data_IF_229094633949
#
_entry.id   IF_229094633949
#
_cell.length_a   1.000
_cell.length_b   1.000
_cell.length_c   1.000
_cell.angle_alpha   90.00
_cell.angle_beta   90.00
_cell.angle_gamma   90.00
#
_symmetry.space_group_name_H-M   'P 1'
#
loop_
_entity.id
_entity.type
_entity.pdbx_description
1 polymer ?
#
# COMPACT_ATOMS: atom_id res chain seq x y z
N UNK A 1 -41.36 -1.34 50.52
CA UNK A 1 -40.43 -0.82 50.65
C UNK A 1 -39.53 -1.91 50.52
N UNK A 2 -39.21 -2.55 49.66
CA UNK A 2 -37.93 -1.86 48.91
C UNK A 2 -38.29 -2.65 47.63
N UNK A 3 -38.12 -1.64 46.36
CA UNK A 3 -38.33 -2.48 45.12
C UNK A 3 -36.52 -3.03 44.38
N UNK A 4 -36.15 -4.28 44.97
CA UNK A 4 -35.18 -5.12 44.24
C UNK A 4 -35.19 -4.76 42.74
N UNK A 5 -34.44 -3.84 42.06
CA UNK A 5 -34.52 -3.78 40.96
C UNK A 5 -33.14 -5.20 40.16
N UNK A 6 -33.69 -6.12 39.71
CA UNK A 6 -33.10 -6.82 38.80
C UNK A 6 -32.21 -6.73 38.23
N UNK A 7 -30.29 -6.92 37.88
CA UNK A 7 -29.44 -6.28 36.92
C UNK A 7 -30.00 -6.77 35.81
N UNK A 8 -30.64 -6.36 35.00
CA UNK A 8 -30.26 -6.37 33.57
C UNK A 8 -29.51 -7.27 33.06
N UNK A 9 -29.31 -8.48 33.12
CA UNK A 9 -29.29 -9.39 32.41
C UNK A 9 -28.45 -9.36 30.66
N UNK A 10 -27.29 -8.87 31.40
CA UNK A 10 -26.99 -8.22 29.16
C UNK A 10 -26.92 -9.52 28.80
N UNK A 11 -27.63 -9.76 27.81
CA UNK A 11 -27.83 -10.85 26.68
C UNK A 11 -26.27 -10.70 25.72
N UNK A 12 -25.55 -12.27 25.73
CA UNK A 12 -24.12 -12.35 25.36
C UNK A 12 -24.26 -12.35 24.12
N UNK A 13 -23.64 -11.38 23.31
CA UNK A 13 -23.77 -10.75 21.55
C UNK A 13 -23.34 -12.28 21.43
N UNK A 14 -23.72 -12.45 20.35
CA UNK A 14 -23.48 -13.72 19.59
C UNK A 14 -22.52 -13.21 18.27
N UNK A 15 -21.23 -13.01 18.06
CA UNK A 15 -20.59 -12.76 17.10
C UNK A 15 -20.59 -13.17 15.81
N UNK A 16 -20.63 -12.94 14.32
CA UNK A 16 -20.49 -13.85 13.47
C UNK A 16 -19.14 -14.55 13.12
N UNK A 17 -19.10 -15.29 12.45
CA UNK A 17 -17.76 -15.94 11.76
C UNK A 17 -16.90 -14.84 10.88
N UNK A 18 -17.09 -14.18 10.13
CA UNK A 18 -16.73 -12.90 9.89
C UNK A 18 -15.96 -11.89 11.06
N UNK A 19 -16.71 -11.89 12.05
CA UNK A 19 -15.97 -11.44 13.05
C UNK A 19 -15.54 -11.37 14.15
N UNK A 20 -15.00 -12.57 14.67
CA UNK A 20 -14.11 -13.99 14.58
C UNK A 20 -13.02 -13.34 14.28
N UNK A 21 -12.80 -13.68 12.45
CA UNK A 21 -12.04 -13.97 12.38
C UNK A 21 -11.53 -13.00 11.51
N UNK A 22 -12.04 -11.35 11.73
CA UNK A 22 -11.01 -9.72 12.32
C UNK A 22 -11.02 -9.85 13.52
N UNK A 23 -11.07 -9.97 14.49
CA UNK A 23 -10.83 -10.25 15.58
C UNK A 23 -9.28 -10.81 15.55
N UNK A 24 -9.55 -12.25 15.49
CA UNK A 24 -8.09 -12.85 15.30
C UNK A 24 -7.30 -12.43 14.16
N UNK A 25 -7.43 -11.65 13.02
CA UNK A 25 -6.26 -11.02 12.15
C UNK A 25 -5.69 -10.04 13.33
N UNK A 26 -6.93 -9.08 13.76
CA UNK A 26 -6.33 -7.56 14.53
C UNK A 26 -5.31 -8.06 15.45
N UNK A 27 -5.79 -9.14 15.97
CA UNK A 27 -4.75 -9.38 17.35
C UNK A 27 -3.73 -9.88 17.04
N UNK A 28 -3.84 -10.57 15.85
CA UNK A 28 -2.02 -11.09 14.98
C UNK A 28 -1.27 -10.06 14.55
N UNK A 29 -1.62 -8.78 14.16
CA UNK A 29 -0.92 -7.81 13.31
C UNK A 29 0.53 -6.94 14.77
N UNK A 30 1.22 -7.69 14.29
CA UNK A 30 2.70 -7.30 14.63
C UNK A 30 3.04 -5.77 14.86
N UNK A 31 3.42 -4.90 15.85
CA UNK A 31 3.72 -3.98 15.35
C UNK A 31 5.37 -4.11 14.50
N UNK A 32 5.70 -3.21 13.60
CA UNK A 32 6.96 -3.10 13.14
C UNK A 32 7.92 -3.37 13.72
N UNK A 33 9.08 -4.01 14.10
CA UNK A 33 10.07 -4.09 15.35
C UNK A 33 10.89 -2.59 14.23
N UNK A 34 11.62 -2.16 15.81
CA UNK A 34 12.33 -0.77 15.56
C UNK A 34 13.92 -1.33 15.56
N UNK A 35 14.60 -0.60 14.47
CA UNK A 35 15.81 -1.21 14.24
C UNK A 35 16.65 -0.81 15.48
N UNK A 36 17.92 -1.50 15.98
CA UNK A 36 18.70 -1.86 16.64
C UNK A 36 19.99 -0.44 16.80
N UNK A 37 19.92 0.05 17.83
CA UNK A 37 20.95 1.32 18.39
C UNK A 37 21.97 1.37 16.82
N UNK A 38 22.69 0.47 16.56
CA UNK A 38 23.91 0.08 15.29
C UNK A 38 23.35 0.16 13.56
N UNK A 39 21.98 -0.33 13.44
CA UNK A 39 20.99 0.03 12.25
C UNK A 39 19.98 1.12 12.14
N UNK A 40 19.71 1.78 13.03
CA UNK A 40 19.00 2.48 12.96
C UNK A 40 19.48 3.88 12.22
N UNK A 41 18.82 4.90 11.17
CA UNK A 41 19.10 5.59 10.56
C UNK A 41 19.46 6.98 11.24
N UNK A 42 20.52 7.39 11.89
CA UNK A 42 20.15 8.81 12.37
C UNK A 42 20.01 9.88 10.82
N UNK A 43 19.45 11.00 11.49
CA UNK A 43 19.46 12.20 10.62
C UNK A 43 19.93 13.18 11.31
N UNK A 44 20.25 14.44 10.69
CA UNK A 44 20.60 15.32 11.20
C UNK A 44 19.38 16.52 11.16
N UNK A 45 18.45 16.70 12.15
CA UNK A 45 17.39 17.34 11.95
C UNK A 45 17.67 18.75 11.87
N UNK A 46 17.17 19.33 10.52
CA UNK A 46 16.76 20.64 10.23
C UNK A 46 15.34 20.69 9.90
N UNK A 47 14.68 21.87 10.78
CA UNK A 47 13.12 21.36 10.47
C UNK A 47 12.66 22.33 8.86
N UNK A 48 11.75 21.52 8.45
CA UNK A 48 11.74 22.15 7.08
C UNK A 48 10.42 22.82 7.31
N UNK A 49 9.74 23.62 6.48
CA UNK A 49 8.61 24.42 6.54
C UNK A 49 7.18 23.10 6.21
N UNK A 50 7.59 22.31 5.15
CA UNK A 50 6.98 21.31 4.76
C UNK A 50 6.74 19.59 6.11
N UNK A 51 7.62 19.94 6.73
CA UNK A 51 7.53 18.78 8.03
C UNK A 51 7.00 19.61 9.19
N UNK A 52 6.86 20.36 9.44
CA UNK A 52 5.86 21.50 10.27
C UNK A 52 4.07 21.38 9.91
N UNK A 53 4.12 21.67 8.30
CA UNK A 53 2.98 21.44 8.00
C UNK A 53 2.33 20.09 8.30
N UNK A 54 2.94 19.11 7.84
CA UNK A 54 2.78 17.53 7.84
C UNK A 54 2.55 17.25 9.15
N UNK A 55 3.31 17.66 10.35
CA UNK A 55 2.64 17.50 11.70
C UNK A 55 1.65 18.02 12.02
N UNK A 56 0.91 19.30 11.46
CA UNK A 56 -0.09 20.11 11.63
C UNK A 56 -1.25 18.92 11.14
N UNK A 57 -0.98 18.44 10.44
CA UNK A 57 -2.23 17.50 9.54
C UNK A 57 -2.41 16.20 9.85
N UNK A 58 -1.04 15.52 10.11
CA UNK A 58 -1.14 14.30 11.44
C UNK A 58 -1.90 14.18 12.71
N UNK A 59 -1.81 15.81 13.01
CA UNK A 59 -2.13 15.60 14.54
C UNK A 59 -3.70 16.18 14.33
N UNK A 60 -4.03 16.40 12.72
CA UNK A 60 -5.80 17.16 12.38
C UNK A 60 -6.55 16.18 12.15
N UNK A 61 -5.76 14.93 11.34
CA UNK A 61 -6.27 14.21 10.64
C UNK A 61 -6.71 12.70 10.82
N UNK A 62 -7.96 12.46 10.90
CA UNK A 62 -8.45 10.93 11.59
C UNK A 62 -7.89 9.87 10.78
N UNK A 63 -6.61 9.38 11.15
CA UNK A 63 -5.72 8.07 10.59
C UNK A 63 -5.45 7.50 9.14
N UNK A 64 -7.09 7.82 8.54
CA UNK A 64 -7.38 7.08 7.56
C UNK A 64 -6.61 7.95 6.03
N UNK A 65 -6.35 9.30 6.52
CA UNK A 65 -5.59 10.04 5.13
C UNK A 65 -3.89 9.87 5.40
N UNK A 66 -3.28 9.21 6.16
CA UNK A 66 -1.88 9.52 6.44
C UNK A 66 -1.09 8.54 5.50
N UNK A 67 -2.26 7.64 4.93
CA UNK A 67 -1.08 6.41 4.32
C UNK A 67 -0.66 7.05 2.06
N UNK A 68 -1.95 7.98 2.37
CA UNK A 68 -2.30 8.90 0.98
C UNK A 68 -0.75 9.92 1.18
N UNK A 69 -0.52 10.60 1.98
CA UNK A 69 0.30 11.86 1.81
C UNK A 69 1.17 11.14 1.86
N UNK A 70 1.70 10.09 2.92
CA UNK A 70 3.18 9.21 2.80
C UNK A 70 3.41 8.77 1.23
N UNK A 71 2.51 8.29 0.78
CA UNK A 71 2.49 7.67 -0.73
C UNK A 71 2.75 8.49 -1.32
N UNK A 72 2.25 9.66 -1.50
CA UNK A 72 2.47 11.36 -2.42
C UNK A 72 3.49 11.68 -2.13
N UNK A 73 4.41 11.59 -0.59
CA UNK A 73 5.84 12.33 -0.69
C UNK A 73 6.87 11.24 -1.31
N UNK A 74 6.34 9.61 -0.91
CA UNK A 74 7.34 8.45 -1.49
C UNK A 74 7.30 8.86 -3.01
N UNK A 75 6.29 8.96 -3.53
CA UNK A 75 6.12 9.27 -5.47
C UNK A 75 6.94 10.80 -5.66
N UNK A 76 6.77 12.02 -4.94
CA UNK A 76 7.63 12.92 -5.37
C UNK A 76 9.47 12.56 -5.09
N UNK A 77 9.58 11.96 -4.07
CA UNK A 77 11.17 11.62 -3.68
C UNK A 77 11.17 10.73 -4.68
N UNK A 78 10.62 9.52 -5.27
CA UNK A 78 11.09 8.55 -5.92
C UNK A 78 11.09 9.32 -7.60
N UNK A 79 10.16 10.01 -7.90
CA UNK A 79 10.63 10.37 -9.42
C UNK A 79 11.99 11.23 -9.45
N UNK A 80 11.68 12.24 -8.38
CA UNK A 80 12.96 13.24 -8.37
C UNK A 80 14.75 12.31 -8.27
N UNK A 81 14.83 11.54 -7.77
CA UNK A 81 15.64 10.46 -7.66
C UNK A 81 15.87 10.09 -8.72
N UNK A 82 14.90 8.87 -9.51
CA UNK A 82 15.13 8.09 -10.43
C UNK A 82 15.44 8.55 -11.67
N UNK A 83 14.97 10.21 -11.34
CA UNK A 83 15.38 11.13 -12.61
C UNK A 83 16.51 11.61 -12.58
N UNK A 84 17.70 11.70 -11.57
CA UNK A 84 18.89 11.78 -11.47
C UNK A 84 19.71 10.17 -11.50
N UNK A 85 18.97 9.36 -11.06
CA UNK A 85 19.70 7.82 -11.21
C UNK A 85 18.94 6.61 -11.67
N UNK A 86 18.43 6.72 -13.11
CA UNK A 86 17.69 6.15 -13.61
C UNK A 86 17.87 4.65 -12.98
N UNK A 87 19.11 4.01 -12.89
CA UNK A 87 19.52 2.99 -12.88
C UNK A 87 18.71 2.20 -11.17
N UNK A 88 18.44 3.39 -10.51
CA UNK A 88 17.94 2.83 -9.33
C UNK A 88 18.67 2.63 -8.12
N UNK A 89 20.01 2.25 -8.41
CA UNK A 89 20.85 2.10 -7.64
C UNK A 89 21.36 2.40 -6.30
N UNK A 90 21.17 2.28 -5.26
CA UNK A 90 21.62 2.86 -4.25
C UNK A 90 20.54 3.87 -3.85
N UNK A 91 19.29 4.07 -4.39
CA UNK A 91 18.25 5.14 -4.13
C UNK A 91 17.77 4.98 -3.01
N UNK A 92 17.59 3.83 -2.56
CA UNK A 92 16.70 3.30 -1.35
C UNK A 92 17.07 4.01 0.39
N UNK A 93 18.35 4.60 -0.04
CA UNK A 93 19.16 5.14 1.53
C UNK A 93 18.15 6.73 0.73
N UNK A 94 18.58 7.37 -0.04
CA UNK A 94 18.52 8.23 -0.03
C UNK A 94 17.07 8.79 0.23
N UNK A 95 15.80 7.96 -0.42
CA UNK A 95 14.58 7.42 0.30
C UNK A 95 14.27 7.78 1.43
N UNK A 96 14.94 6.82 1.87
CA UNK A 96 14.42 6.60 3.59
C UNK A 96 14.93 8.12 4.41
N UNK A 97 16.26 8.18 3.98
CA UNK A 97 16.57 9.74 4.64
C UNK A 97 15.56 10.92 4.65
N UNK A 98 15.13 11.23 3.56
CA UNK A 98 14.38 12.10 3.43
C UNK A 98 13.05 11.96 3.74
N UNK A 99 12.43 10.98 3.44
CA UNK A 99 10.91 10.08 4.42
C UNK A 99 11.45 10.70 5.98
N UNK A 100 12.52 10.47 6.07
CA UNK A 100 12.92 10.60 7.97
C UNK A 100 13.18 12.46 8.31
N UNK A 101 14.04 12.90 7.61
CA UNK A 101 14.16 14.24 7.50
C UNK A 101 12.74 14.80 7.52
N UNK A 102 11.84 14.72 6.65
CA UNK A 102 10.83 15.32 6.43
C UNK A 102 9.42 14.60 7.70
N UNK A 103 9.98 13.76 8.47
CA UNK A 103 9.32 13.61 9.17
C UNK A 103 7.93 12.51 9.27
N UNK A 104 8.04 11.80 7.72
CA UNK A 104 6.94 11.39 7.41
C UNK A 104 6.68 10.13 7.77
N UNK A 105 7.60 9.47 8.60
CA UNK A 105 8.02 8.13 9.68
C UNK A 105 8.80 9.14 10.81
N UNK A 106 8.40 8.41 11.90
CA UNK A 106 9.08 8.68 13.21
C UNK A 106 10.65 8.58 13.10
N UNK A 107 11.26 9.94 13.90
CA UNK A 107 12.70 8.75 14.14
C UNK A 107 13.16 8.02 14.50
N UNK A 108 14.25 7.46 13.81
CA UNK A 108 14.54 6.19 14.77
C UNK A 108 14.13 4.85 13.78
N UNK A 109 12.73 4.89 13.06
CA UNK A 109 11.54 4.07 13.36
C UNK A 109 12.25 3.40 11.77
N UNK A 110 13.24 3.81 11.18
CA UNK A 110 13.78 3.02 9.63
C UNK A 110 15.11 2.73 10.09
N UNK A 111 15.37 2.10 9.30
CA UNK A 111 16.57 1.24 9.66
C UNK A 111 17.86 0.31 8.31
N UNK A 112 18.98 -0.02 8.43
CA UNK A 112 19.12 -0.62 7.73
C UNK A 112 18.62 -1.87 6.55
N UNK A 113 17.75 -2.46 7.35
CA UNK A 113 17.00 -3.45 6.73
C UNK A 113 16.07 -3.22 5.70
N UNK A 114 15.51 -1.76 6.56
CA UNK A 114 14.51 -1.18 5.39
C UNK A 114 15.05 -0.72 3.72
N UNK A 115 16.21 -0.17 4.00
CA UNK A 115 16.95 0.29 2.69
C UNK A 115 17.18 -1.07 1.78
N UNK A 116 17.95 -1.99 2.76
CA UNK A 116 17.84 -3.12 1.77
C UNK A 116 16.64 -3.85 1.22
N UNK A 117 15.24 -3.52 2.05
CA UNK A 117 14.31 -4.12 1.44
C UNK A 117 13.37 -3.26 0.31
N UNK A 118 13.87 -2.04 0.30
CA UNK A 118 13.35 -1.16 -0.19
C UNK A 118 14.14 -1.21 -1.57
N UNK A 119 15.34 -1.06 -1.35
CA UNK A 119 16.50 -1.25 -2.20
C UNK A 119 15.73 -2.76 -3.52
N UNK A 120 15.71 -3.82 -2.73
CA UNK A 120 14.97 -4.86 -3.53
C UNK A 120 13.87 -4.21 -4.38
N UNK A 121 12.75 -3.63 -3.83
CA UNK A 121 11.74 -3.14 -4.64
C UNK A 121 12.14 -2.63 -5.59
N UNK A 122 12.56 -1.45 -5.33
CA UNK A 122 13.28 -0.73 -6.57
C UNK A 122 13.36 -1.46 -7.55
N UNK A 123 14.94 -2.25 -7.66
CA UNK A 123 15.49 -2.90 -8.45
C UNK A 123 14.64 -3.92 -9.04
N UNK A 124 12.93 -4.78 -8.89
CA UNK A 124 12.38 -5.49 -9.42
C UNK A 124 12.21 -4.72 -10.09
N UNK A 125 11.08 -3.12 -9.99
CA UNK A 125 10.16 -2.75 -10.83
C UNK A 125 10.99 -1.29 -11.52
N UNK A 126 12.64 -1.61 -11.44
CA UNK A 126 13.23 -1.07 -12.65
C UNK A 126 13.71 -1.81 -13.60
N UNK A 127 13.64 -3.05 -13.51
CA UNK A 127 14.16 -4.16 -14.15
C UNK A 127 12.75 -4.53 -15.10
N UNK A 128 11.55 -4.63 -14.41
CA UNK A 128 10.27 -4.72 -15.16
C UNK A 128 10.14 -3.70 -16.00
N UNK A 129 10.32 -2.39 -15.77
CA UNK A 129 10.03 -0.76 -16.56
C UNK A 129 11.26 -1.33 -18.00
N UNK A 130 12.31 -1.57 -17.94
CA UNK A 130 13.19 -1.74 -18.77
C UNK A 130 12.73 -2.93 -19.75
N UNK A 131 12.52 -4.15 -19.24
CA UNK A 131 11.53 -5.03 -19.96
C UNK A 131 10.34 -4.19 -21.21
N UNK A 132 9.48 -3.91 -20.04
CA UNK A 132 8.05 -3.21 -20.61
C UNK A 132 8.03 -1.99 -21.35
N UNK A 133 9.43 -1.37 -21.33
CA UNK A 133 9.56 -0.16 -22.22
C UNK A 133 9.83 -0.02 -23.75
N UNK A 134 10.77 -1.00 -23.48
CA UNK A 134 11.81 -1.08 -24.95
C UNK A 134 11.05 -1.74 -26.11
N UNK A 135 11.02 -0.91 -27.19
CA UNK A 135 10.10 -1.33 -28.25
C UNK A 135 8.80 -0.52 -28.53
N UNK A 136 8.31 -0.07 -27.31
CA UNK A 136 6.69 0.81 -26.95
C UNK A 136 6.62 2.14 -27.72
N UNK A 137 6.01 2.96 -28.08
CA UNK A 137 5.58 4.23 -28.33
C UNK A 137 5.25 5.19 -27.29
N UNK A 138 5.11 6.64 -27.58
CA UNK A 138 5.31 7.44 -26.50
C UNK A 138 4.68 7.38 -25.28
N UNK A 139 3.15 7.57 -26.03
CA UNK A 139 1.70 7.73 -25.48
C UNK A 139 2.08 5.85 -24.18
N UNK A 140 1.78 5.41 -25.02
CA UNK A 140 1.91 3.49 -24.51
C UNK A 140 3.04 3.65 -23.26
N UNK A 141 4.35 3.92 -23.51
CA UNK A 141 5.66 4.31 -22.96
C UNK A 141 5.26 5.20 -21.36
N UNK A 142 4.83 6.08 -21.64
CA UNK A 142 3.84 6.90 -20.47
C UNK A 142 3.13 6.20 -19.80
N UNK A 143 2.30 5.90 -20.06
CA UNK A 143 1.23 5.23 -19.56
C UNK A 143 1.83 4.06 -18.49
N UNK A 144 2.41 2.95 -19.03
CA UNK A 144 2.92 2.02 -18.84
C UNK A 144 4.01 2.74 -17.35
N UNK A 145 4.89 3.64 -17.56
CA UNK A 145 5.83 4.24 -16.51
C UNK A 145 5.13 4.55 -15.75
N UNK A 146 4.07 5.28 -15.77
CA UNK A 146 3.22 6.08 -14.66
C UNK A 146 2.62 4.82 -13.84
N UNK A 147 1.44 3.90 -14.62
CA UNK A 147 1.13 2.98 -13.95
C UNK A 147 2.42 2.15 -12.71
N UNK A 148 3.41 1.70 -13.50
CA UNK A 148 4.53 1.26 -12.23
C UNK A 148 4.86 2.02 -11.75
N UNK A 149 5.19 3.50 -11.79
CA UNK A 149 5.53 4.35 -10.50
C UNK A 149 4.51 3.95 -9.49
N UNK A 150 2.96 4.03 -10.16
CA UNK A 150 1.47 4.03 -9.10
C UNK A 150 1.94 2.46 -8.48
N UNK A 151 2.29 1.70 -8.94
CA UNK A 151 2.26 0.01 -7.99
C UNK A 151 3.59 0.35 -7.39
N UNK A 152 4.55 0.64 -7.36
CA UNK A 152 6.17 0.98 -6.68
C UNK A 152 5.79 1.78 -5.35
N UNK A 153 5.36 3.12 -5.32
CA UNK A 153 5.27 3.74 -4.34
C UNK A 153 4.52 3.33 -3.24
N UNK A 154 2.95 2.56 -3.75
CA UNK A 154 1.88 1.89 -2.97
C UNK A 154 2.62 0.83 -2.45
N UNK A 155 3.50 0.43 -3.25
CA UNK A 155 4.11 -0.93 -2.23
C UNK A 155 5.46 -0.97 -1.46
N UNK A 156 6.01 0.22 -1.81
CA UNK A 156 7.06 0.83 -1.04
C UNK A 156 6.20 1.64 0.61
N UNK A 157 4.84 2.16 0.51
CA UNK A 157 4.77 2.64 1.62
C UNK A 157 3.96 1.39 2.47
N UNK A 158 3.58 0.15 1.67
CA UNK A 158 2.84 -1.13 2.61
C UNK A 158 3.53 -1.49 3.43
N UNK A 159 4.85 -1.59 2.79
CA UNK A 159 6.61 -2.73 3.65
C UNK A 159 7.07 -1.62 4.14
N UNK A 160 6.67 -0.27 4.27
CA UNK A 160 7.45 0.70 5.18
C UNK A 160 6.44 0.83 6.29
N UNK A 161 5.48 0.29 6.28
CA UNK A 161 4.23 0.66 7.09
C UNK A 161 2.87 -0.67 7.17
N UNK A 162 3.92 -1.61 7.45
CA UNK A 162 3.02 -3.48 7.65
C UNK A 162 1.90 -3.60 8.56
N UNK A 163 2.14 -2.87 9.54
CA UNK A 163 0.90 -3.05 10.39
C UNK A 163 -0.27 -2.32 10.06
N UNK A 164 0.19 -0.96 9.78
CA UNK A 164 -1.19 0.35 9.01
C UNK A 164 -1.77 -0.98 7.72
N UNK A 165 -0.77 -0.70 6.62
CA UNK A 165 -1.80 -1.82 5.67
C UNK A 165 -2.56 -3.06 5.88
N UNK A 166 -1.66 -4.11 6.91
CA UNK A 166 -2.54 -5.11 6.98
C UNK A 166 -3.66 -4.96 8.04
N UNK A 167 -3.60 -4.01 8.96
CA UNK A 167 -5.28 -3.47 9.42
C UNK A 167 -5.69 -3.06 8.33
N UNK A 168 -6.02 -2.22 7.30
CA UNK A 168 -6.76 -1.91 6.27
C UNK A 168 -7.16 -2.58 5.25
N UNK A 169 -6.48 -3.67 4.96
CA UNK A 169 -6.23 -4.96 4.41
C UNK A 169 -7.54 -6.04 5.08
N UNK A 170 -7.94 -6.00 6.74
CA UNK A 170 -8.27 -6.44 7.10
C UNK A 170 -9.61 -6.21 7.42
N UNK A 171 -9.30 -4.76 7.06
CA UNK A 171 -11.14 -4.17 7.23
C UNK A 171 -11.42 -4.30 5.91
N UNK A 172 -11.38 -3.77 5.27
CA UNK A 172 -11.43 -4.51 4.01
C UNK A 172 -12.24 -5.85 3.38
N UNK A 173 -11.33 -6.62 3.70
CA UNK A 173 -11.69 -8.29 3.86
C UNK A 173 -13.16 -8.77 4.46
N UNK A 174 -13.11 -7.99 5.81
CA UNK A 174 -14.27 -7.89 6.43
C UNK A 174 -15.41 -7.71 6.01
N UNK A 175 -15.64 -6.27 5.42
CA UNK A 175 -16.42 -5.90 5.06
C UNK A 175 -17.34 -6.43 3.43
N UNK A 176 -16.00 -6.78 2.46
CA UNK A 176 -16.18 -7.67 1.37
C UNK A 176 -16.76 -9.01 2.03
N UNK A 177 -16.46 -9.61 2.79
CA UNK A 177 -17.12 -11.21 3.28
C UNK A 177 -18.61 -11.01 3.54
N UNK A 178 -18.81 -9.88 4.34
CA UNK A 178 -20.12 -9.35 4.89
C UNK A 178 -21.40 -9.33 3.84
N UNK A 179 -20.72 -8.50 2.92
CA UNK A 179 -21.63 -7.87 1.78
C UNK A 179 -21.58 -8.60 0.65
N UNK A 180 -20.63 -8.72 -0.27
CA UNK A 180 -20.25 -10.02 -1.31
C UNK A 180 -21.75 -10.52 -2.01
N UNK A 181 -22.33 -11.26 -0.82
CA UNK A 181 -23.39 -12.19 -0.96
C UNK A 181 -24.97 -11.08 -1.45
N UNK A 182 -24.87 -9.78 -0.46
CA UNK A 182 -26.04 -9.15 -0.64
C UNK A 182 -25.71 -7.99 -1.97
N UNK A 183 -25.15 -8.09 -2.68
CA UNK A 183 -24.35 -7.16 -3.73
C UNK A 183 -25.53 -8.31 -5.11
N UNK A 184 -26.07 -7.81 -5.86
CA UNK A 184 -26.18 -8.07 -7.16
C UNK A 184 -26.03 -6.97 -8.30
N UNK A 185 -25.45 -7.37 -9.36
CA UNK A 185 -24.55 -7.11 -10.46
C UNK A 185 -25.19 -7.69 -11.57
N UNK A 186 -26.56 -7.23 -12.23
CA UNK A 186 -26.68 -8.29 -13.54
C UNK A 186 -25.83 -8.17 -14.65
N UNK A 187 -25.67 -8.98 -15.59
CA UNK A 187 -25.09 -8.94 -16.66
C UNK A 187 -23.73 -9.06 -16.63
N UNK A 188 -23.06 -9.48 -15.68
CA UNK A 188 -21.25 -9.80 -15.37
C UNK A 188 -21.24 -10.94 -14.73
N UNK A 189 -19.88 -11.49 -14.67
CA UNK A 189 -19.28 -12.64 -14.39
C UNK A 189 -19.22 -12.57 -12.71
N UNK A 190 -19.24 -13.14 -11.86
CA UNK A 190 -18.63 -13.23 -10.54
C UNK A 190 -17.20 -13.10 -10.40
N UNK A 191 -16.48 -12.61 -11.29
CA UNK A 191 -15.59 -12.03 -11.06
C UNK A 191 -15.20 -10.75 -11.24
N UNK A 192 -16.04 -10.56 -12.49
CA UNK A 192 -16.29 -9.17 -12.47
C UNK A 192 -16.68 -8.37 -11.59
N UNK A 193 -18.07 -8.65 -10.94
CA UNK A 193 -18.67 -8.23 -9.45
C UNK A 193 -17.69 -8.49 -8.55
N UNK A 194 -16.33 -9.22 -8.23
CA UNK A 194 -16.33 -9.16 -7.42
C UNK A 194 -14.85 -8.40 -7.41
N UNK A 195 -14.57 -8.02 -8.93
CA UNK A 195 -13.55 -6.96 -9.17
C UNK A 195 -14.07 -5.68 -8.72
N UNK A 196 -15.29 -5.47 -9.52
CA UNK A 196 -16.14 -4.05 -9.07
C UNK A 196 -16.54 -3.59 -7.94
N UNK A 197 -16.68 -4.41 -6.97
CA UNK A 197 -17.26 -4.55 -5.30
C UNK A 197 -15.72 -3.85 -4.71
N UNK A 198 -14.43 -4.71 -4.98
CA UNK A 198 -13.56 -4.66 -4.61
C UNK A 198 -13.09 -2.93 -5.09
N UNK A 199 -13.24 -3.00 -6.50
CA UNK A 199 -12.64 -1.03 -6.59
C UNK A 199 -13.83 -0.35 -5.78
N UNK A 200 -14.83 -0.62 -5.89
CA UNK A 200 -15.73 -0.07 -4.66
C UNK A 200 -15.25 0.62 -3.69
N UNK A 201 -15.09 -0.66 -2.52
CA UNK A 201 -14.67 -0.40 -1.33
C UNK A 201 -13.65 0.07 -1.19
N UNK A 202 -12.41 0.31 -2.06
CA UNK A 202 -11.07 1.32 -2.09
C UNK A 202 -11.49 1.92 -2.09
N UNK A 203 -12.72 2.47 -3.14
CA UNK A 203 -12.78 4.18 -3.48
C UNK A 203 -13.74 4.85 -1.95
N UNK A 204 -14.62 3.78 -1.87
CA UNK A 204 -15.82 4.59 -0.81
C UNK A 204 -15.35 4.13 0.81
N UNK A 205 -14.91 3.02 0.89
CA UNK A 205 -14.52 2.57 2.35
C UNK A 205 -12.69 2.90 2.77
N UNK A 206 -11.99 2.63 1.65
CA UNK A 206 -10.93 2.78 2.31
C UNK A 206 -10.20 4.58 1.66
N UNK A 207 -11.20 5.14 0.95
CA UNK A 207 -10.76 6.78 0.13
C UNK A 207 -9.91 6.44 -0.63
N UNK A 208 -9.22 5.17 -1.18
CA UNK A 208 -7.88 5.07 -1.71
C UNK A 208 -8.01 6.43 -3.18
N UNK A 209 -6.95 6.74 -3.55
CA UNK A 209 -6.44 7.12 -4.54
C UNK A 209 -6.35 6.52 -5.46
N UNK A 210 -5.97 6.80 -7.04
CA UNK A 210 -6.08 6.18 -8.10
C UNK A 210 -4.74 5.10 -7.95
N UNK A 211 -3.86 5.48 -7.13
CA UNK A 211 -2.69 4.49 -7.36
C UNK A 211 -2.53 3.24 -6.24
N UNK A 212 -3.51 3.66 -5.46
CA UNK A 212 -3.78 2.44 -4.47
C UNK A 212 -4.82 1.52 -4.83
N UNK A 213 -5.89 2.14 -5.95
CA UNK A 213 -6.67 1.12 -6.30
C UNK A 213 -6.10 0.36 -7.65
N UNK A 214 -5.30 1.16 -8.56
CA UNK A 214 -4.44 0.13 -8.94
C UNK A 214 -3.78 -0.84 -8.30
N UNK A 215 -3.19 -0.40 -7.37
CA UNK A 215 -2.50 -1.45 -6.69
C UNK A 215 -2.97 -2.80 -5.90
N UNK A 216 -4.06 -2.43 -5.45
CA UNK A 216 -4.96 -3.02 -4.76
C UNK A 216 -5.64 -4.12 -5.52
N UNK A 217 -6.40 -3.81 -6.53
CA UNK A 217 -6.59 -4.20 -7.47
C UNK A 217 -5.54 -5.36 -8.22
N UNK A 218 -4.20 -4.55 -9.17
CA UNK A 218 -3.35 -5.52 -9.51
C UNK A 218 -3.06 -7.09 -8.21
N UNK A 219 -2.54 -6.42 -7.24
CA UNK A 219 -2.04 -7.67 -6.22
C UNK A 219 -3.23 -8.91 -5.55
N UNK A 220 -4.79 -8.36 -5.86
CA UNK A 220 -5.66 -9.24 -5.69
C UNK A 220 -5.61 -10.17 -7.20
N UNK A 221 -5.35 -9.55 -7.96
CA UNK A 221 -5.40 -10.69 -9.28
C UNK A 221 -3.94 -11.43 -9.69
N UNK A 222 -3.26 -10.88 -8.85
CA UNK A 222 -1.80 -11.22 -8.91
C UNK A 222 -0.88 -11.00 -7.86
N UNK A 223 0.87 -10.88 -7.63
CA UNK A 223 1.46 -11.03 -6.03
C UNK A 223 2.09 -9.86 -6.14
N UNK A 224 2.40 -8.78 -5.67
CA UNK A 224 3.19 -8.04 -5.43
C UNK A 224 4.58 -8.03 -6.15
N UNK A 225 4.94 -7.10 -7.08
CA UNK A 225 6.36 -6.89 -7.86
C UNK A 225 7.16 -7.76 -7.18
N UNK A 226 7.29 -6.90 -5.74
CA UNK A 226 8.35 -7.42 -4.97
C UNK A 226 8.65 -9.15 -4.45
N UNK A 227 7.32 -9.70 -5.06
CA UNK A 227 7.20 -11.29 -4.86
C UNK A 227 7.43 -11.87 -6.06
N UNK A 228 7.78 -11.48 -7.22
CA UNK A 228 8.41 -12.39 -8.38
C UNK A 228 9.80 -12.55 -8.16
N UNK A 229 9.89 -13.94 -9.39
CA UNK A 229 11.69 -13.91 -8.94
C UNK A 229 11.88 -13.23 -10.45
N UNK A 230 13.29 -13.33 -10.44
CA UNK A 230 13.71 -12.39 -12.18
C UNK A 230 13.08 -13.43 -13.40
N UNK A 231 13.17 -14.64 -13.26
CA UNK A 231 12.72 -15.53 -14.24
C UNK A 231 10.97 -15.41 -14.41
N UNK A 232 10.27 -15.16 -13.69
CA UNK A 232 8.72 -14.94 -13.87
C UNK A 232 8.67 -13.41 -13.88
N UNK A 233 9.43 -12.66 -14.21
CA UNK A 233 9.55 -11.33 -14.30
C UNK A 233 9.64 -10.95 -15.62
N UNK A 234 10.82 -12.06 -16.12
CA UNK A 234 10.81 -11.82 -17.89
C UNK A 234 9.53 -12.58 -18.59
N UNK A 235 8.38 -13.44 -17.96
CA UNK A 235 7.34 -14.01 -18.86
C UNK A 235 6.08 -12.77 -18.76
N UNK A 236 6.52 -11.79 -17.73
CA UNK A 236 5.56 -10.82 -17.31
C UNK A 236 4.76 -10.24 -18.56
N UNK A 237 5.89 -9.66 -19.54
CA UNK A 237 5.66 -8.61 -20.48
C UNK A 237 4.97 -9.57 -21.57
N UNK A 238 4.67 -10.76 -21.90
CA UNK A 238 3.93 -11.73 -22.51
C UNK A 238 2.48 -11.65 -22.52
N UNK A 239 2.08 -11.88 -21.05
CA UNK A 239 0.84 -12.15 -20.29
C UNK A 239 0.23 -10.67 -20.28
N UNK A 240 0.80 -9.76 -20.08
CA UNK A 240 0.41 -8.17 -20.06
C UNK A 240 0.17 -7.50 -21.22
N UNK A 241 0.96 -8.19 -22.53
CA UNK A 241 0.65 -7.94 -23.63
C UNK A 241 -0.83 -8.16 -24.05
N UNK A 242 -1.40 -9.78 -23.96
CA UNK A 242 -2.51 -9.56 -23.77
C UNK A 242 -3.69 -9.24 -23.50
N UNK A 243 -3.41 -8.38 -22.37
CA UNK A 243 -4.68 -8.24 -21.70
C UNK A 243 -4.27 -6.26 -22.30
N UNK A 244 -3.29 -5.93 -22.48
CA UNK A 244 -3.46 -4.51 -23.08
C UNK A 244 -4.72 -4.36 -24.36
N UNK A 245 -4.32 -5.44 -25.66
CA UNK A 245 -4.96 -5.69 -26.81
C UNK A 245 -6.67 -5.70 -26.36
N UNK A 246 -7.27 -6.45 -25.35
CA UNK A 246 -8.08 -6.55 -25.35
C UNK A 246 -9.00 -5.31 -24.02
N UNK A 247 -7.86 -4.30 -23.85
CA UNK A 247 -8.74 -2.97 -23.35
C UNK A 247 -8.64 -1.67 -23.81
N UNK A 248 -8.83 -1.84 -25.45
CA UNK A 248 -8.45 -0.71 -26.42
C UNK A 248 -9.49 -1.76 -27.44
#
# INVERSE_FOLDING_TARGET
MDDGKNPTQIKAIKLSKYTHALLGSLNSIKPKTRPDDLSKISVSQTVSFFALAYEKVRNAVEYREDHQIRRAAIERIMRRLLTLNPTGKDVADGLIRELLWARYFDADSLGSQDIDSIQKIIDKYIFLLQLLIVGRTGSQREFLYRFLIDLLTCEIEENLNPSGSQKNANYTFFIYQVLRNKIKLEGVSEDQKNAFFLAALERTFRRSDRSYQRYHLFITFYQPISSFSTEELKDFPISFQSYLIRST
#
